data_IF_632869591758
#
_entry.id   IF_632869591758
#
_cell.length_a   1.000
_cell.length_b   1.000
_cell.length_c   1.000
_cell.angle_alpha   90.00
_cell.angle_beta   90.00
_cell.angle_gamma   90.00
#
_symmetry.space_group_name_H-M   'P 1'
#
loop_
_entity.id
_entity.type
_entity.pdbx_description
1 polymer ?
#
# COMPACT_ATOMS: atom_id res chain seq x y z
N UNK A 1 -7.29 15.84 -35.82
CA UNK A 1 -5.88 15.64 -35.18
C UNK A 1 -5.12 15.87 -36.16
N UNK A 2 -4.13 16.21 -35.69
CA UNK A 2 -3.05 16.36 -36.69
C UNK A 2 -1.72 15.42 -36.14
N UNK A 3 -1.76 14.43 -36.87
CA UNK A 3 -0.88 13.30 -36.86
C UNK A 3 0.62 14.05 -36.95
N UNK A 4 1.85 13.88 -36.35
CA UNK A 4 2.54 15.17 -36.52
C UNK A 4 3.67 13.73 -37.40
N UNK A 5 4.06 14.54 -39.17
CA UNK A 5 4.84 13.42 -39.91
C UNK A 5 6.44 13.10 -39.58
N UNK A 6 6.47 13.05 -37.51
CA UNK A 6 8.16 12.36 -37.75
C UNK A 6 7.89 11.12 -38.04
N UNK A 7 8.71 10.70 -38.62
CA UNK A 7 9.41 9.43 -38.96
C UNK A 7 9.95 8.81 -37.83
N UNK A 8 10.63 9.36 -36.88
CA UNK A 8 11.41 8.78 -35.53
C UNK A 8 10.89 9.29 -34.25
N UNK A 9 9.49 8.75 -33.46
CA UNK A 9 9.47 8.98 -32.54
C UNK A 9 10.70 8.99 -31.22
N UNK A 10 11.19 10.43 -30.87
CA UNK A 10 11.68 10.28 -29.56
C UNK A 10 10.45 10.46 -28.04
N UNK A 11 10.87 9.40 -27.65
CA UNK A 11 10.46 9.05 -26.40
C UNK A 11 11.44 9.08 -25.37
N UNK A 12 11.08 10.45 -24.08
CA UNK A 12 11.99 10.83 -23.14
C UNK A 12 11.40 9.41 -21.55
N UNK A 13 12.24 9.10 -21.20
CA UNK A 13 12.26 7.91 -20.22
C UNK A 13 13.06 7.89 -19.36
N UNK A 14 13.10 7.91 -18.10
CA UNK A 14 13.89 8.18 -16.60
C UNK A 14 14.98 6.83 -16.82
N UNK A 15 15.64 6.93 -16.21
CA UNK A 15 17.48 5.54 -16.23
C UNK A 15 16.34 4.89 -15.47
N UNK A 16 16.05 4.87 -14.59
CA UNK A 16 15.47 4.13 -13.82
C UNK A 16 14.14 3.19 -14.43
N UNK A 17 13.49 3.54 -15.47
CA UNK A 17 12.13 2.68 -15.71
C UNK A 17 12.58 2.69 -17.09
N UNK A 18 14.04 2.14 -17.54
CA UNK A 18 14.74 1.58 -18.78
C UNK A 18 14.35 0.30 -19.27
N UNK A 19 14.62 -0.47 -18.03
CA UNK A 19 14.49 -1.91 -17.78
C UNK A 19 12.94 -2.32 -18.65
N UNK A 20 12.15 -1.34 -17.24
CA UNK A 20 10.91 -1.84 -17.33
C UNK A 20 10.13 -1.63 -18.97
N UNK A 21 10.37 -0.61 -19.85
CA UNK A 21 10.02 -0.07 -20.95
C UNK A 21 10.73 -0.81 -22.02
N UNK A 22 11.95 -1.01 -22.01
CA UNK A 22 12.60 -2.17 -23.05
C UNK A 22 11.86 -3.98 -23.09
N UNK A 23 11.57 -3.91 -21.99
CA UNK A 23 10.27 -5.59 -21.36
C UNK A 23 9.04 -4.85 -22.48
N UNK A 24 8.26 -3.65 -22.08
CA UNK A 24 7.41 -3.55 -22.64
C UNK A 24 7.31 -3.35 -23.85
N UNK A 25 8.29 -2.66 -24.73
CA UNK A 25 8.44 -2.98 -25.99
C UNK A 25 8.45 -4.40 -26.13
N UNK A 26 9.36 -5.48 -25.49
CA UNK A 26 9.27 -6.79 -26.19
C UNK A 26 8.40 -7.42 -26.16
N UNK A 27 7.28 -7.12 -25.14
CA UNK A 27 6.14 -7.41 -24.77
C UNK A 27 5.13 -6.90 -25.76
N UNK A 28 4.89 -5.87 -26.66
CA UNK A 28 4.40 -5.11 -27.49
C UNK A 28 4.97 -6.05 -29.17
N UNK A 29 5.58 -6.34 -29.22
CA UNK A 29 6.11 -7.16 -30.21
C UNK A 29 6.07 -8.86 -30.53
N UNK A 30 6.34 -9.46 -28.87
CA UNK A 30 6.46 -10.81 -29.02
C UNK A 30 5.30 -11.30 -28.20
N UNK A 31 4.61 -10.88 -27.42
CA UNK A 31 3.25 -10.91 -26.27
C UNK A 31 3.58 -11.23 -25.45
N UNK A 32 5.07 -11.60 -25.13
CA UNK A 32 5.49 -12.08 -23.51
C UNK A 32 6.53 -11.62 -23.23
N UNK A 33 6.44 -11.58 -21.70
CA UNK A 33 7.57 -10.96 -20.50
C UNK A 33 8.20 -12.06 -20.05
N UNK A 34 9.50 -11.80 -20.04
CA UNK A 34 10.89 -12.57 -20.03
C UNK A 34 11.11 -13.06 -18.30
N UNK A 35 10.53 -12.00 -17.75
CA UNK A 35 10.62 -11.39 -16.09
C UNK A 35 9.73 -12.32 -14.98
N UNK A 36 9.99 -12.65 -14.07
CA UNK A 36 9.27 -13.33 -13.10
C UNK A 36 9.27 -12.70 -11.89
N UNK A 37 10.33 -11.30 -12.00
CA UNK A 37 10.64 -11.19 -10.59
C UNK A 37 9.64 -10.26 -10.09
N UNK A 38 9.02 -9.99 -9.02
CA UNK A 38 8.14 -9.34 -8.53
C UNK A 38 8.25 -7.79 -8.35
N UNK A 39 9.51 -7.27 -8.27
CA UNK A 39 9.75 -5.84 -8.76
C UNK A 39 9.80 -5.35 -9.80
N UNK A 40 10.20 -5.65 -10.84
CA UNK A 40 10.45 -5.72 -12.32
C UNK A 40 9.28 -5.22 -12.87
N UNK A 41 8.51 -6.46 -12.68
CA UNK A 41 6.75 -6.65 -12.87
C UNK A 41 6.34 -5.32 -12.32
N UNK A 42 6.31 -5.35 -11.29
CA UNK A 42 5.45 -4.01 -10.83
C UNK A 42 5.79 -2.88 -11.63
N UNK A 43 7.57 -2.49 -11.94
CA UNK A 43 7.97 -1.52 -12.92
C UNK A 43 6.94 -1.88 -14.25
N UNK A 44 7.20 -3.09 -14.96
CA UNK A 44 6.62 -3.19 -15.78
C UNK A 44 5.03 -2.62 -15.90
N UNK A 45 4.28 -2.75 -14.97
CA UNK A 45 2.89 -2.40 -14.74
C UNK A 45 2.57 -1.50 -14.65
N UNK A 46 3.65 -0.52 -14.22
CA UNK A 46 3.30 0.85 -13.72
C UNK A 46 3.96 1.37 -15.25
N UNK A 47 4.86 1.09 -15.89
CA UNK A 47 5.22 1.58 -17.70
C UNK A 47 3.96 0.97 -18.24
N UNK A 48 3.32 0.18 -18.42
CA UNK A 48 1.93 -0.64 -19.19
C UNK A 48 0.93 0.53 -18.79
N UNK A 49 0.41 0.63 -17.63
CA UNK A 49 -0.08 1.91 -16.96
C UNK A 49 0.18 2.76 -17.93
N UNK A 50 1.29 3.84 -17.43
CA UNK A 50 1.71 4.59 -18.43
C UNK A 50 1.63 4.65 -19.68
N UNK A 51 1.74 4.11 -20.49
CA UNK A 51 1.64 3.82 -21.88
C UNK A 51 0.44 3.30 -22.46
N UNK A 52 -0.47 3.21 -21.44
CA UNK A 52 -1.94 2.25 -21.68
C UNK A 52 -1.91 1.27 -22.67
N UNK A 53 -1.27 0.27 -22.23
CA UNK A 53 -0.87 -0.93 -22.85
C UNK A 53 -2.00 -1.76 -21.61
N UNK A 54 -3.32 -1.81 -22.01
CA UNK A 54 -3.99 -2.98 -21.29
C UNK A 54 -3.83 -3.93 -21.50
N UNK A 55 -3.17 -4.59 -22.36
CA UNK A 55 -3.04 -6.16 -22.70
C UNK A 55 -1.97 -6.49 -21.61
N UNK A 56 -0.77 -5.91 -21.75
CA UNK A 56 0.24 -6.09 -20.62
C UNK A 56 -0.07 -6.12 -19.34
N UNK A 57 -0.84 -5.14 -18.91
CA UNK A 57 -1.61 -4.38 -17.49
C UNK A 57 -2.32 -6.06 -17.10
N UNK A 58 -3.49 -6.90 -17.75
CA UNK A 58 -3.49 -7.90 -17.48
C UNK A 58 -2.86 -8.83 -17.26
N UNK A 59 -1.91 -8.86 -18.14
CA UNK A 59 -0.67 -10.13 -18.35
C UNK A 59 -0.07 -10.15 -16.90
N UNK A 60 -0.08 -9.18 -16.54
CA UNK A 60 0.99 -8.59 -15.54
C UNK A 60 0.09 -8.95 -14.21
N UNK A 61 -0.62 -8.26 -14.24
CA UNK A 61 -1.74 -8.59 -12.70
C UNK A 61 -1.75 -9.81 -12.54
N UNK A 62 -2.16 -10.58 -13.72
CA UNK A 62 -2.01 -11.87 -13.28
C UNK A 62 -0.98 -13.37 -12.96
N UNK A 63 -0.28 -12.40 -13.37
CA UNK A 63 1.52 -13.08 -13.13
C UNK A 63 1.83 -12.54 -11.93
N UNK A 64 1.03 -11.43 -11.07
CA UNK A 64 1.16 -11.37 -10.27
C UNK A 64 0.09 -11.70 -9.01
N UNK A 65 -0.86 -11.94 -9.20
CA UNK A 65 -1.62 -13.13 -8.46
C UNK A 65 -1.04 -14.48 -8.52
N UNK A 66 -0.31 -14.98 -9.64
CA UNK A 66 0.23 -16.53 -9.88
C UNK A 66 1.40 -16.67 -8.77
N UNK A 67 1.68 -15.96 -8.78
CA UNK A 67 3.18 -15.80 -7.73
C UNK A 67 2.90 -15.85 -6.43
N UNK A 68 3.87 -15.97 -5.65
CA UNK A 68 3.46 -16.60 -3.83
C UNK A 68 3.75 -15.43 -3.40
N UNK A 69 2.47 -14.84 -2.96
CA UNK A 69 2.84 -13.39 -1.89
C UNK A 69 3.77 -13.55 -0.70
N UNK A 70 4.65 -12.52 -0.45
CA UNK A 70 5.71 -12.38 0.24
C UNK A 70 4.56 -10.90 1.16
N UNK A 71 5.34 -10.93 2.39
CA UNK A 71 5.45 -9.56 2.84
C UNK A 71 5.77 -8.35 2.20
N UNK A 72 7.02 -8.54 1.73
CA UNK A 72 7.95 -7.41 1.35
C UNK A 72 7.33 -6.99 -0.27
N UNK A 73 6.39 -8.12 -1.13
CA UNK A 73 5.98 -7.83 -2.10
C UNK A 73 4.80 -7.11 -2.10
N UNK A 74 3.84 -7.45 -1.08
CA UNK A 74 2.91 -7.24 -0.66
C UNK A 74 2.56 -5.65 -0.26
N UNK A 75 3.75 -5.23 0.48
CA UNK A 75 4.22 -3.81 1.22
C UNK A 75 4.62 -3.25 -0.15
N UNK A 76 5.61 -3.51 -1.22
CA UNK A 76 5.72 -2.88 -1.91
C UNK A 76 4.47 -2.55 -2.98
N UNK A 77 3.64 -3.34 -2.91
CA UNK A 77 2.49 -3.23 -4.26
C UNK A 77 1.40 -1.93 -3.28
N UNK A 78 1.25 -1.93 -2.03
CA UNK A 78 0.44 -1.06 -1.36
C UNK A 78 1.26 0.12 -1.53
N UNK A 79 2.19 0.19 -1.28
CA UNK A 79 3.15 1.47 -1.31
C UNK A 79 3.35 2.24 -2.90
N UNK A 80 3.38 1.64 -3.44
CA UNK A 80 3.12 2.11 -5.11
C UNK A 80 2.07 2.95 -5.54
N UNK A 81 1.96 4.30 -5.84
CA UNK A 81 0.91 5.07 -6.09
C UNK A 81 0.50 4.28 -7.49
N UNK A 82 -0.50 3.56 -7.89
CA UNK A 82 -0.88 3.45 -9.27
C UNK A 82 -1.84 4.91 -10.05
N UNK A 83 -1.19 4.86 -10.42
CA UNK A 83 -1.51 6.27 -11.33
C UNK A 83 -3.22 6.49 -11.47
N UNK A 84 -3.97 6.71 -10.80
CA UNK A 84 -4.96 7.03 -11.48
C UNK A 84 -6.29 6.34 -12.92
N UNK A 85 -5.22 5.22 -13.07
CA UNK A 85 -6.66 4.59 -13.85
C UNK A 85 -6.04 3.10 -12.97
N UNK A 86 -7.04 2.54 -11.97
CA UNK A 86 -7.68 1.74 -12.05
C UNK A 86 -7.73 0.60 -12.95
N UNK A 87 -7.25 0.05 -13.15
CA UNK A 87 -7.56 -1.36 -14.17
C UNK A 87 -7.87 -2.31 -12.99
N UNK A 88 -9.15 -2.78 -13.54
CA UNK A 88 -10.00 -3.93 -12.28
C UNK A 88 -8.77 -4.89 -12.21
N UNK A 89 -7.99 -5.39 -12.77
CA UNK A 89 -7.32 -6.12 -12.68
C UNK A 89 -6.14 -5.75 -11.15
N UNK A 90 -5.74 -4.32 -11.64
CA UNK A 90 -4.28 -3.65 -10.48
C UNK A 90 -5.01 -3.11 -9.23
N UNK A 91 -6.34 -3.17 -9.29
CA UNK A 91 -7.28 -3.24 -8.08
C UNK A 91 -7.37 -4.92 -7.49
N UNK A 92 -7.12 -5.87 -8.22
CA UNK A 92 -7.31 -7.52 -7.96
C UNK A 92 -6.08 -7.78 -7.17
N UNK A 93 -5.13 -7.19 -7.55
CA UNK A 93 -3.28 -7.49 -7.10
C UNK A 93 -3.38 -6.73 -5.83
N UNK A 94 -3.91 -5.43 -5.23
CA UNK A 94 -4.28 -4.93 -4.09
C UNK A 94 -4.75 -5.39 -2.82
N UNK A 95 -6.47 -5.86 -3.89
CA UNK A 95 -7.10 -6.80 -2.67
C UNK A 95 -6.41 -7.72 -2.17
N UNK A 96 -5.68 -9.10 -3.47
CA UNK A 96 -5.17 -10.12 -2.81
C UNK A 96 -4.20 -9.58 -1.61
N UNK A 97 -3.41 -8.84 -2.00
CA UNK A 97 -2.02 -8.25 -1.00
C UNK A 97 -2.71 -7.66 0.46
N UNK A 98 -3.52 -7.54 0.56
CA UNK A 98 -4.60 -6.54 1.93
C UNK A 98 -4.52 -8.18 2.26
N UNK A 99 -5.59 -8.79 1.49
CA UNK A 99 -6.12 -10.35 2.22
C UNK A 99 -5.12 -11.21 2.70
N UNK A 100 -4.13 -11.10 1.99
CA UNK A 100 -2.57 -11.81 2.61
C UNK A 100 -2.19 -11.10 4.08
N UNK A 101 -2.25 -9.83 4.21
CA UNK A 101 -1.69 -9.10 4.85
C UNK A 101 -2.28 -9.79 6.20
N UNK A 102 -3.69 -9.65 5.63
CA UNK A 102 -4.72 -9.50 6.94
C UNK A 102 -4.93 -11.02 7.50
N UNK A 103 -5.05 -12.10 6.83
CA UNK A 103 -4.63 -13.17 7.06
C UNK A 103 -3.42 -13.60 8.08
N UNK A 104 -2.31 -13.18 7.42
CA UNK A 104 -0.94 -12.98 8.01
C UNK A 104 -0.67 -12.96 9.32
N UNK A 105 -1.40 -11.39 9.35
CA UNK A 105 -1.26 -10.41 11.03
C UNK A 105 -2.39 -10.65 11.48
N UNK A 106 -3.29 -11.35 11.57
CA UNK A 106 -4.53 -11.91 12.27
C UNK A 106 -4.48 -11.84 13.65
N UNK A 107 -3.52 -12.46 13.99
CA UNK A 107 -2.83 -12.32 15.70
C UNK A 107 -2.20 -11.33 15.62
N UNK A 108 -2.55 -10.20 15.90
CA UNK A 108 -2.24 -8.77 16.14
C UNK A 108 -1.11 -8.67 17.36
N UNK A 109 -1.46 -9.43 18.56
CA UNK A 109 -0.95 -9.31 19.60
C UNK A 109 0.43 -9.97 19.26
N UNK A 110 0.81 -11.02 18.73
CA UNK A 110 2.31 -11.71 18.70
C UNK A 110 3.14 -10.70 17.46
N UNK A 111 2.97 -9.90 16.60
CA UNK A 111 3.29 -9.60 15.46
C UNK A 111 3.45 -7.88 15.75
N UNK A 112 3.65 -7.06 17.06
CA UNK A 112 3.45 -5.70 17.06
C UNK A 112 4.71 -6.00 16.73
N UNK A 113 5.58 -6.12 17.42
CA UNK A 113 7.23 -5.95 16.99
C UNK A 113 7.08 -5.70 15.42
N UNK A 114 7.15 -6.79 14.75
CA UNK A 114 7.11 -6.58 13.34
C UNK A 114 6.37 -5.65 12.45
N UNK A 115 5.27 -5.41 12.72
CA UNK A 115 4.31 -4.46 12.58
C UNK A 115 4.74 -2.60 12.99
N UNK A 116 5.52 -2.48 13.85
CA UNK A 116 6.42 -1.44 13.68
C UNK A 116 7.45 -0.97 12.97
N UNK A 117 7.78 -1.74 11.94
CA UNK A 117 8.90 -1.63 11.22
C UNK A 117 7.77 -1.12 9.46
N UNK A 118 6.82 -1.50 9.84
CA UNK A 118 5.74 -1.50 8.69
C UNK A 118 5.28 -0.03 7.85
N UNK A 119 5.28 0.50 6.74
CA UNK A 119 4.66 1.69 6.22
C UNK A 119 3.45 1.71 6.07
N UNK A 120 3.08 3.22 6.42
CA UNK A 120 1.53 3.61 6.80
C UNK A 120 0.98 2.77 5.78
N UNK A 121 1.09 2.83 4.80
CA UNK A 121 -0.23 1.74 3.20
C UNK A 121 -0.28 -0.14 4.32
N UNK A 122 1.09 -0.29 4.83
CA UNK A 122 0.53 -1.67 4.88
C UNK A 122 -0.29 -1.84 6.57
N UNK A 123 0.04 -1.20 7.16
CA UNK A 123 -0.78 -0.93 8.23
C UNK A 123 -2.06 -0.01 8.36
N UNK A 124 -2.52 0.76 7.46
CA UNK A 124 -3.97 1.06 6.75
C UNK A 124 -4.37 -0.47 6.16
N UNK A 125 -3.86 -0.93 5.61
CA UNK A 125 -4.39 -2.31 5.00
C UNK A 125 -4.48 -3.56 5.97
N UNK A 126 -3.97 -3.78 6.95
CA UNK A 126 -3.79 -4.73 8.04
C UNK A 126 -4.90 -4.06 9.26
N UNK A 127 -5.54 -2.88 9.14
CA UNK A 127 -6.47 -2.38 10.15
C UNK A 127 -7.69 -2.01 9.46
N UNK A 128 -7.75 -1.85 8.28
CA UNK A 128 -8.93 -2.11 7.41
C UNK A 128 -9.36 -3.33 7.80
N UNK A 129 -8.89 -4.70 7.58
CA UNK A 129 -9.82 -5.66 7.84
C UNK A 129 -10.48 -5.67 8.83
N UNK A 130 -11.52 -6.79 9.10
CA UNK A 130 -12.48 -6.93 9.78
C UNK A 130 -12.18 -8.15 10.92
N UNK A 131 -11.33 -8.75 10.47
CA UNK A 131 -11.05 -10.38 10.73
C UNK A 131 -10.17 -10.08 11.61
N UNK A 132 -9.22 -9.26 12.46
CA UNK A 132 -7.99 -9.03 13.33
C UNK A 132 -8.78 -9.63 14.47
N UNK A 133 -8.04 -10.21 15.18
CA UNK A 133 -8.18 -11.46 15.91
C UNK A 133 -7.74 -10.25 17.68
N UNK A 134 -8.70 -9.51 17.81
CA UNK A 134 -8.13 -8.66 19.17
C UNK A 134 -9.18 -8.87 20.21
N UNK A 135 -8.26 -8.39 21.28
CA UNK A 135 -9.74 -9.11 22.33
C UNK A 135 -10.43 -7.53 22.65
N UNK A 136 -10.30 -6.24 22.67
CA UNK A 136 -10.69 -5.08 22.70
C UNK A 136 -9.69 -4.24 21.37
N UNK A 137 -10.31 -3.40 20.56
CA UNK A 137 -9.93 -1.72 19.85
C UNK A 137 -8.99 -1.23 21.14
N UNK A 138 -8.74 -1.06 22.10
CA UNK A 138 -8.34 -0.22 22.54
C UNK A 138 -6.93 -0.75 22.71
N UNK A 139 -6.18 -1.97 22.17
CA UNK A 139 -5.22 -2.67 22.16
C UNK A 139 -4.57 -1.86 20.66
N UNK A 140 -5.03 -1.74 19.35
CA UNK A 140 -4.92 -1.02 18.57
C UNK A 140 -4.92 0.57 18.66
N UNK A 141 -5.57 1.69 19.23
CA UNK A 141 -5.38 2.45 19.24
C UNK A 141 -3.69 2.83 20.04
N UNK A 142 -3.73 2.12 20.72
CA UNK A 142 -2.64 2.45 21.91
C UNK A 142 -1.28 1.90 20.78
N UNK A 143 -1.40 1.01 20.31
CA UNK A 143 -0.10 0.39 19.16
C UNK A 143 -0.32 1.59 18.54
N UNK A 144 -1.38 2.03 17.70
CA UNK A 144 -1.35 3.19 16.58
C UNK A 144 -0.55 4.50 16.98
N UNK A 145 -0.66 4.68 18.36
CA UNK A 145 -0.94 6.49 19.12
C UNK A 145 1.24 5.87 18.82
N UNK A 146 1.32 4.79 19.97
CA UNK A 146 2.95 4.27 20.01
C UNK A 146 3.64 4.20 18.40
N UNK A 147 3.41 3.60 17.27
CA UNK A 147 3.36 3.38 15.66
C UNK A 147 3.63 4.97 15.67
N UNK A 148 2.83 5.93 15.55
CA UNK A 148 2.96 7.07 14.97
C UNK A 148 3.98 8.06 15.66
N UNK A 149 4.27 8.05 17.00
CA UNK A 149 5.47 8.31 18.05
C UNK A 149 6.94 7.81 16.95
N UNK A 150 6.52 6.56 17.03
CA UNK A 150 8.24 6.35 16.49
C UNK A 150 8.44 6.75 15.25
N UNK A 151 7.64 6.88 14.08
CA UNK A 151 7.42 6.95 12.81
C UNK A 151 7.69 8.05 12.54
N UNK A 152 7.10 9.38 13.23
CA UNK A 152 6.93 10.69 12.92
C UNK A 152 6.97 11.60 14.21
N UNK A 153 8.53 11.58 14.32
CA UNK A 153 8.98 12.52 15.03
C UNK A 153 8.31 14.09 15.18
N UNK A 154 7.97 14.37 14.11
CA UNK A 154 7.11 15.81 13.60
C UNK A 154 5.80 15.76 14.12
N UNK A 155 5.47 16.89 15.23
CA UNK A 155 3.70 16.70 15.84
C UNK A 155 2.70 16.89 14.69
N UNK A 156 2.64 17.50 13.39
CA UNK A 156 2.03 18.44 12.91
C UNK A 156 1.55 17.17 11.57
N UNK A 157 2.73 16.11 11.17
CA UNK A 157 2.61 15.37 10.24
C UNK A 157 2.11 14.11 11.01
N UNK A 158 2.67 13.72 12.59
CA UNK A 158 2.42 12.68 13.30
C UNK A 158 0.31 13.03 13.52
N UNK A 159 -0.12 14.18 13.63
CA UNK A 159 -1.26 14.38 13.40
C UNK A 159 -2.49 14.60 12.37
N UNK A 160 -1.78 15.29 11.52
CA UNK A 160 -2.47 14.83 10.10
C UNK A 160 -2.78 13.25 9.54
N UNK A 161 -1.66 12.52 10.20
CA UNK A 161 -1.80 10.98 9.16
C UNK A 161 -2.91 10.66 10.46
N UNK A 162 -2.95 10.68 11.39
CA UNK A 162 -3.37 9.89 12.55
C UNK A 162 -5.00 10.23 12.14
N UNK A 163 -5.21 11.81 12.16
CA UNK A 163 -6.50 12.24 12.44
C UNK A 163 -6.80 12.20 10.51
N UNK A 164 -6.46 12.36 9.47
CA UNK A 164 -7.11 11.60 8.33
C UNK A 164 -6.91 10.24 7.91
N UNK A 165 -6.16 9.30 8.45
CA UNK A 165 -5.89 8.25 8.21
C UNK A 165 -6.20 7.19 9.03
N UNK A 166 -6.01 7.13 9.85
CA UNK A 166 -5.70 6.19 10.84
C UNK A 166 -6.61 6.13 11.80
N UNK A 167 -7.36 7.40 12.53
CA UNK A 167 -9.02 7.42 12.96
C UNK A 167 -10.14 6.96 12.60
N UNK A 168 -10.27 6.89 11.18
CA UNK A 168 -11.05 6.55 10.63
C UNK A 168 -11.67 4.80 10.32
N UNK A 169 -10.32 4.17 11.20
CA UNK A 169 -9.90 3.06 10.92
C UNK A 169 -10.14 2.36 12.16
N UNK A 170 -10.39 3.31 13.14
CA UNK A 170 -10.59 2.30 14.35
C UNK A 170 -12.14 2.76 14.98
N UNK A 171 -12.46 1.50 15.50
CA UNK A 171 -13.92 0.88 15.55
C UNK A 171 -14.23 1.36 16.97
N UNK A 172 -14.54 3.14 16.88
CA UNK A 172 -14.65 3.37 18.53
C UNK A 172 -15.72 2.80 18.94
N UNK A 173 -17.26 1.92 18.87
CA UNK A 173 -17.86 1.08 19.01
C UNK A 173 -17.65 0.01 19.87
N UNK A 174 -16.35 -0.89 19.70
CA UNK A 174 -15.92 -1.48 20.60
C UNK A 174 -14.44 -1.29 21.42
N UNK A 175 -14.59 -0.44 21.66
CA UNK A 175 -14.10 0.50 22.91
C UNK A 175 -14.48 0.73 24.33
N UNK A 176 -13.75 0.66 25.33
CA UNK A 176 -13.93 1.17 26.46
C UNK A 176 -14.44 2.23 26.82
N UNK A 177 -15.65 2.16 27.80
CA UNK A 177 -16.24 3.65 28.06
C UNK A 177 -14.85 4.33 28.81
N UNK A 178 -13.62 3.80 29.44
CA UNK A 178 -12.85 4.76 30.21
C UNK A 178 -11.60 5.51 29.10
N UNK A 179 -11.78 4.42 28.37
CA UNK A 179 -10.97 4.64 27.15
C UNK A 179 -11.32 5.95 26.18
N UNK A 180 -12.76 6.07 26.09
CA UNK A 180 -13.31 6.95 25.00
C UNK A 180 -13.38 8.18 25.92
N UNK A 181 -13.62 7.90 26.92
CA UNK A 181 -13.73 9.01 28.14
C UNK A 181 -12.15 9.77 28.01
N UNK A 182 -10.97 9.26 28.25
CA UNK A 182 -9.69 9.34 28.37
C UNK A 182 -9.47 10.11 26.51
N UNK A 183 -10.13 9.47 25.71
CA UNK A 183 -9.80 10.07 24.27
C UNK A 183 -10.80 11.56 24.58
N UNK A 184 -11.36 11.34 24.41
CA UNK A 184 -12.58 12.80 24.62
C UNK A 184 -12.57 13.71 25.75
N UNK A 185 -11.25 13.43 26.82
CA UNK A 185 -11.27 14.51 28.03
C UNK A 185 -9.18 14.72 27.46
N UNK A 186 -8.89 14.42 26.22
CA UNK A 186 -7.39 15.04 25.92
C UNK A 186 -8.25 15.75 25.23
N UNK A 187 -7.75 16.95 25.35
CA UNK A 187 -7.52 18.23 24.82
C UNK A 187 -6.38 17.84 23.94
N UNK A 188 -6.45 18.10 22.52
CA UNK A 188 -5.14 18.33 21.45
C UNK A 188 -4.03 18.30 22.16
N UNK A 189 -3.76 19.23 23.28
CA UNK A 189 -2.48 19.16 23.74
C UNK A 189 -1.70 17.76 24.62
N UNK A 190 -2.68 16.98 24.82
CA UNK A 190 -2.20 15.32 25.80
C UNK A 190 -1.66 14.76 24.66
N UNK A 191 -2.05 14.44 23.53
CA UNK A 191 -1.15 13.44 22.36
C UNK A 191 0.59 13.77 23.36
N UNK A 192 0.87 14.67 23.63
CA UNK A 192 2.84 15.63 23.81
C UNK A 192 3.16 14.97 25.72
N UNK A 193 2.33 14.84 26.09
CA UNK A 193 2.52 14.11 27.52
C UNK A 193 2.10 12.79 28.31
N UNK A 194 2.78 11.92 27.77
CA UNK A 194 2.77 10.78 29.29
C UNK A 194 4.56 10.40 29.01
N UNK A 195 5.10 10.71 30.27
CA UNK A 195 6.08 10.14 30.21
C UNK A 195 6.51 8.43 30.87
#
# INVERSE_FOLDING_TARGET
MKESDQTHPIIRIADSEENAFMELLRYMYSGKLTTTEPSLLLDILMAADKFEVLSCVGHCSQLLTSLPMTTESALLYLDHPCSTSLSAEVEGVICAAKEFLANKYNDFAKFQHELMNFPLAGIEAILSSTDLQVIREDCIYAFMLTWARERYPELEERREILSSRLLPLVRFSHMTCTKLQEILACSDDDIDHEK
#
